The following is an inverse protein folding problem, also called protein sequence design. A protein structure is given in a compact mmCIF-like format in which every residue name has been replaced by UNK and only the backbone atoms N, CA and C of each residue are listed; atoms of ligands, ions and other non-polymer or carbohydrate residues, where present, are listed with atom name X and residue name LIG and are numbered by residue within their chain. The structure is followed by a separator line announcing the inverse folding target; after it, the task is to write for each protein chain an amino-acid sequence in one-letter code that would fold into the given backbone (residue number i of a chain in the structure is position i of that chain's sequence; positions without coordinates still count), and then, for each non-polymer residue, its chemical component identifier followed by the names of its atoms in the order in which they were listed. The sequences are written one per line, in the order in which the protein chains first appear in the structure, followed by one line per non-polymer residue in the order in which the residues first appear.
data_IF_761946551972
#
_entry.id   IF_761946551972
#
_cell.length_a   1.000
_cell.length_b   1.000
_cell.length_c   1.000
_cell.angle_alpha   90.00
_cell.angle_beta   90.00
_cell.angle_gamma   90.00
#
_symmetry.space_group_name_H-M   'P 1'
#
loop_
_entity.id
_entity.type
_entity.pdbx_description
1 polymer ?
#
# COMPACT_ATOMS: atom_id res chain seq x y z
N UNK A 1 23.56 4.35 -1.12
CA UNK A 1 24.04 2.56 -0.71
C UNK A 1 23.07 1.88 -0.06
N UNK A 2 22.12 1.51 -0.33
CA UNK A 2 20.81 0.75 0.35
C UNK A 2 22.19 -0.10 0.87
N UNK A 3 21.79 -0.73 2.61
CA UNK A 3 22.62 -1.42 3.36
C UNK A 3 21.77 -2.66 3.29
N UNK A 4 21.99 -3.87 2.73
CA UNK A 4 21.19 -5.34 2.73
C UNK A 4 21.04 -5.82 4.03
N UNK A 5 20.28 -5.70 5.28
CA UNK A 5 20.48 -6.73 5.67
C UNK A 5 20.44 -7.94 6.01
N UNK A 6 21.66 -8.65 6.53
CA UNK A 6 22.52 -9.45 6.67
C UNK A 6 21.15 -11.17 7.28
N UNK A 7 21.29 -11.69 5.66
CA UNK A 7 19.77 -12.12 6.13
C UNK A 7 19.42 -13.54 7.03
N UNK A 8 18.65 -13.49 7.80
CA UNK A 8 18.13 -14.73 8.28
C UNK A 8 17.34 -16.03 7.44
N UNK A 9 18.22 -16.99 7.91
CA UNK A 9 17.39 -18.16 6.63
C UNK A 9 16.16 -18.09 6.18
N UNK A 10 15.51 -17.69 7.33
CA UNK A 10 13.68 -18.21 7.75
C UNK A 10 13.25 -16.56 6.94
N UNK A 11 13.67 -15.31 7.38
CA UNK A 11 13.17 -14.37 6.76
C UNK A 11 13.25 -13.81 5.40
N UNK A 12 11.76 -14.30 4.98
CA UNK A 12 11.14 -14.40 3.29
C UNK A 12 11.08 -13.02 2.89
N UNK A 13 11.88 -11.91 3.61
CA UNK A 13 11.99 -10.49 2.89
C UNK A 13 13.15 -10.25 3.10
N UNK A 14 14.39 -9.66 1.86
CA UNK A 14 15.28 -9.07 1.97
C UNK A 14 15.86 -7.89 2.78
N UNK A 15 14.61 -7.33 2.88
CA UNK A 15 14.50 -5.76 4.03
C UNK A 15 13.77 -6.36 5.27
N UNK A 16 13.40 -7.39 6.09
CA UNK A 16 13.14 -7.73 6.76
C UNK A 16 14.16 -7.37 8.25
N UNK A 17 13.99 -6.26 9.36
CA UNK A 17 14.61 -6.37 10.55
C UNK A 17 13.81 -6.16 11.23
N UNK A 18 13.78 -7.15 12.18
CA UNK A 18 12.97 -6.98 13.41
C UNK A 18 13.42 -6.49 14.35
N UNK A 19 14.77 -5.65 14.79
CA UNK A 19 14.79 -4.89 15.67
C UNK A 19 14.37 -3.38 15.28
N UNK A 20 13.41 -3.03 14.01
CA UNK A 20 13.21 -1.26 13.98
C UNK A 20 12.00 -1.36 14.99
N UNK A 21 12.24 -0.45 15.43
CA UNK A 21 11.11 0.29 16.07
C UNK A 21 9.93 0.87 15.16
N UNK A 22 9.73 0.79 14.13
CA UNK A 22 8.71 1.37 13.02
C UNK A 22 7.89 0.00 12.34
N UNK A 23 8.28 -1.28 12.48
CA UNK A 23 7.47 -2.29 11.68
C UNK A 23 8.62 -2.12 10.89
N UNK A 24 9.58 -4.18 10.90
CA UNK A 24 10.63 -4.41 10.45
C UNK A 24 11.21 -4.11 8.70
N UNK A 25 10.42 -2.77 8.11
CA UNK A 25 11.82 -2.96 6.79
C UNK A 25 12.50 -2.17 6.87
N UNK A 26 13.66 -2.09 6.97
CA UNK A 26 14.96 -1.32 6.78
C UNK A 26 15.14 -0.53 5.48
N UNK A 27 13.88 -0.28 4.55
CA UNK A 27 13.50 0.35 3.35
C UNK A 27 12.57 1.03 3.80
N UNK A 28 12.33 1.45 4.61
CA UNK A 28 10.55 2.16 5.32
C UNK A 28 11.05 2.97 4.50
N UNK A 29 11.24 3.75 4.71
CA UNK A 29 11.77 5.30 3.71
C UNK A 29 11.78 5.48 2.45
N UNK A 30 11.63 4.12 1.72
CA UNK A 30 11.54 3.54 0.38
C UNK A 30 10.13 3.55 0.47
N UNK A 31 9.44 3.29 1.21
CA UNK A 31 7.91 2.59 1.08
C UNK A 31 7.55 3.56 0.09
N UNK A 32 7.89 4.74 0.54
CA UNK A 32 6.93 6.09 -0.24
C UNK A 32 6.84 5.74 -2.09
N UNK A 33 8.11 5.39 -2.70
CA UNK A 33 7.88 5.23 -3.61
C UNK A 33 7.02 4.20 -4.34
N UNK A 34 6.95 2.91 -3.49
CA UNK A 34 5.83 2.01 -3.64
C UNK A 34 4.26 2.71 -3.42
N UNK A 35 4.12 3.42 -2.80
CA UNK A 35 3.13 3.97 -2.91
C UNK A 35 2.77 5.05 -3.89
N UNK A 36 4.13 5.50 -4.40
CA UNK A 36 3.78 6.70 -5.60
C UNK A 36 3.87 5.93 -6.92
N UNK A 37 4.05 4.22 -6.64
CA UNK A 37 4.09 3.80 -8.32
C UNK A 37 2.39 3.54 -8.83
N UNK A 38 1.83 3.44 -7.41
CA UNK A 38 0.07 3.23 -7.62
C UNK A 38 -0.66 4.40 -7.52
N UNK A 39 0.01 5.66 -7.49
CA UNK A 39 -1.11 6.85 -7.61
C UNK A 39 -1.59 7.12 -6.24
N UNK A 40 -2.15 8.19 -6.01
CA UNK A 40 -2.67 8.39 -4.72
C UNK A 40 -4.07 7.39 -4.86
N UNK A 41 -4.02 7.07 -4.00
CA UNK A 41 -5.60 6.15 -3.40
C UNK A 41 -6.12 7.07 -2.58
N UNK A 42 -7.68 6.75 -2.80
CA UNK A 42 -8.70 7.38 -1.38
C UNK A 42 -9.46 6.07 -0.66
N UNK A 43 -10.00 6.97 -0.02
CA UNK A 43 -11.07 6.38 0.94
C UNK A 43 -12.15 7.04 1.01
N UNK A 44 -13.50 6.75 1.21
CA UNK A 44 -14.70 7.49 1.27
C UNK A 44 -14.73 8.37 2.59
N UNK A 45 -15.60 9.45 2.56
CA UNK A 45 -15.62 9.71 4.14
C UNK A 45 -17.64 9.66 4.78
N UNK A 46 -17.87 10.62 5.36
CA UNK A 46 -18.82 9.97 5.48
C UNK A 46 -19.90 10.43 4.91
N UNK A 47 -19.65 11.42 4.12
CA UNK A 47 -20.77 12.29 3.05
C UNK A 47 -20.51 11.87 2.07
N UNK A 48 -19.41 10.58 2.06
CA UNK A 48 -19.09 9.74 0.54
C UNK A 48 -18.48 10.58 -0.70
N UNK A 49 -17.46 11.55 0.18
CA UNK A 49 -16.31 12.21 -0.78
C UNK A 49 -15.14 11.63 -0.56
N UNK A 50 -14.46 11.76 -1.91
CA UNK A 50 -13.02 11.11 -1.65
C UNK A 50 -12.14 11.91 -1.10
N UNK A 51 -11.43 11.11 -0.03
CA UNK A 51 -10.09 11.55 1.12
C UNK A 51 -9.15 10.83 0.37
N UNK A 52 -7.85 11.85 0.00
CA UNK A 52 -6.71 11.22 -0.05
C UNK A 52 -6.13 10.41 0.84
N UNK A 53 -5.28 9.02 0.87
CA UNK A 53 -4.64 8.28 1.76
C UNK A 53 -3.23 8.94 1.47
N UNK A 54 -2.99 10.14 2.68
CA UNK A 54 -1.24 9.78 2.60
C UNK A 54 -0.86 9.37 3.83
N UNK A 55 0.36 8.71 3.80
CA UNK A 55 1.35 8.18 4.41
C UNK A 55 1.92 9.18 5.14
N UNK A 56 2.53 8.76 6.95
CA UNK A 56 3.11 9.94 7.43
C UNK A 56 4.46 10.02 6.77
N UNK A 57 5.20 9.59 5.94
CA UNK A 57 6.25 9.86 5.36
C UNK A 57 6.27 10.68 4.88
N UNK A 58 5.42 10.70 3.41
CA UNK A 58 4.68 11.78 2.32
C UNK A 58 4.31 12.91 3.00
N UNK A 59 4.03 13.24 4.57
CA UNK A 59 3.35 14.22 5.19
C UNK A 59 4.62 14.71 5.50
N UNK A 60 5.52 13.84 6.54
CA UNK A 60 6.69 14.36 6.69
C UNK A 60 7.95 15.65 5.93
N UNK A 61 7.76 14.81 4.97
CA UNK A 61 8.27 15.30 3.52
C UNK A 61 7.74 16.51 2.57
N UNK A 62 6.11 16.62 2.54
CA UNK A 62 5.88 17.53 2.18
C UNK A 62 4.58 17.67 3.20
N UNK A 63 4.28 18.30 4.29
CA UNK A 63 2.80 18.84 5.17
C UNK A 63 1.48 19.21 4.00
N UNK A 64 1.94 19.76 3.19
CA UNK A 64 0.89 20.32 2.12
C UNK A 64 0.36 19.28 0.99
N UNK A 65 1.02 18.02 1.15
CA UNK A 65 0.49 16.91 0.03
C UNK A 65 -0.91 16.82 -0.02
N UNK A 66 -1.26 16.23 1.61
CA UNK A 66 -2.80 16.16 1.79
C UNK A 66 -3.63 17.06 1.28
N UNK A 67 -3.63 18.14 1.12
CA UNK A 67 -4.50 19.52 0.87
C UNK A 67 -4.03 19.68 -0.85
N UNK A 68 -2.84 19.83 -1.47
CA UNK A 68 -2.85 19.36 -3.09
C UNK A 68 -3.46 18.52 -3.53
N UNK A 69 -3.33 16.98 -2.81
CA UNK A 69 -4.32 15.96 -3.37
C UNK A 69 -5.82 16.42 -3.46
N UNK A 70 -6.13 16.59 -2.36
CA UNK A 70 -7.30 16.67 -1.98
C UNK A 70 -7.73 17.90 -3.13
N UNK A 71 -6.98 19.15 -3.28
CA UNK A 71 -7.85 20.05 -4.58
C UNK A 71 -7.67 19.13 -5.76
N UNK A 72 -6.42 18.65 -6.28
CA UNK A 72 -6.83 18.04 -7.29
C UNK A 72 -8.15 16.92 -7.96
N UNK A 73 -8.43 16.57 -6.68
CA UNK A 73 -9.48 15.79 -6.67
C UNK A 73 -10.67 16.28 -6.77
N UNK A 74 -11.00 17.65 -6.11
CA UNK A 74 -11.83 18.18 -6.24
C UNK A 74 -12.09 19.03 -7.38
N UNK A 75 -11.25 19.63 -8.24
CA UNK A 75 -10.71 20.17 -9.28
C UNK A 75 -11.52 18.96 -10.37
N UNK A 76 -11.31 17.63 -10.03
CA UNK A 76 -11.51 16.78 -11.67
C UNK A 76 -10.45 16.64 -12.31
N UNK A 77 -9.07 16.53 -11.97
CA UNK A 77 -7.91 17.03 -12.29
C UNK A 77 -7.41 15.29 -12.41
N UNK A 78 -7.79 14.14 -11.58
CA UNK A 78 -6.87 13.40 -11.47
C UNK A 78 -8.59 12.59 -10.79
N UNK A 79 -8.51 11.62 -11.07
CA UNK A 79 -9.24 10.24 -11.07
C UNK A 79 -8.29 8.92 -9.84
N UNK A 80 -8.93 9.10 -8.57
CA UNK A 80 -8.65 8.22 -7.79
C UNK A 80 -9.12 7.13 -7.48
N UNK A 81 -8.15 5.62 -7.71
CA UNK A 81 -8.81 4.65 -7.24
C UNK A 81 -9.43 4.67 -5.60
N UNK A 82 -10.70 4.37 -5.26
CA UNK A 82 -11.17 4.35 -4.19
C UNK A 82 -11.23 2.89 -3.44
N UNK A 83 -10.21 2.97 -2.19
CA UNK A 83 -9.54 1.87 -1.61
C UNK A 83 -10.82 0.59 -1.38
N UNK A 84 -12.52 0.95 -0.81
CA UNK A 84 -13.33 0.09 -0.42
C UNK A 84 -14.10 0.16 -1.60
N UNK A 85 -14.17 0.37 -3.26
CA UNK A 85 -14.59 -0.13 -4.41
C UNK A 85 -13.57 -1.63 -4.75
N UNK A 86 -12.43 -1.43 -4.52
CA UNK A 86 -11.40 -2.38 -5.01
C UNK A 86 -11.31 -3.51 -4.42
N UNK A 87 -11.46 -3.49 -2.71
CA UNK A 87 -11.71 -4.04 -1.68
C UNK A 87 -12.72 -5.33 -1.61
N UNK A 88 -14.57 -4.31 -2.59
CA UNK A 88 -15.28 -5.04 -2.63
C UNK A 88 -15.20 -6.03 -3.70
N UNK A 89 -14.77 -5.46 -4.89
CA UNK A 89 -14.28 -6.52 -5.91
C UNK A 89 -13.82 -7.45 -5.63
N UNK A 90 -12.47 -7.93 -4.88
CA UNK A 90 -11.65 -8.22 -4.45
C UNK A 90 -12.77 -9.42 -3.55
N UNK A 91 -13.21 -9.23 -2.48
CA UNK A 91 -14.18 -9.67 -1.86
C UNK A 91 -15.33 -10.64 -3.27
N UNK A 92 -15.98 -9.90 -3.80
CA UNK A 92 -16.92 -10.57 -4.77
C UNK A 92 -16.01 -11.39 -5.66
N UNK A 93 -14.87 -11.84 -6.28
CA UNK A 93 -14.37 -12.91 -6.75
C UNK A 93 -13.51 -13.62 -5.80
N UNK A 94 -13.00 -13.32 -5.03
CA UNK A 94 -12.57 -14.47 -4.12
C UNK A 94 -12.81 -13.82 -2.38
N UNK A 95 -13.46 -14.40 -2.08
CA UNK A 95 -14.16 -13.82 -0.44
C UNK A 95 -13.16 -14.21 0.45
N UNK A 96 -11.85 -16.11 0.52
CA UNK A 96 -11.22 -15.64 1.30
C UNK A 96 -9.96 -15.02 1.10
N UNK A 97 -9.24 -14.57 -0.26
CA UNK A 97 -8.58 -13.31 -0.20
C UNK A 97 -8.97 -11.83 -0.02
N UNK A 98 -10.43 -11.57 0.14
CA UNK A 98 -11.08 -10.37 0.52
C UNK A 98 -11.27 -10.10 1.92
N UNK A 99 -11.39 -11.37 2.28
CA UNK A 99 -11.82 -10.95 4.06
C UNK A 99 -10.90 -10.68 5.09
N UNK A 100 -10.92 -9.92 5.85
CA UNK A 100 -9.58 -9.71 6.61
C UNK A 100 -8.47 -8.79 5.99
N UNK A 101 -8.12 -7.91 7.15
CA UNK A 101 -7.08 -7.08 6.61
C UNK A 101 -5.59 -8.21 7.03
N UNK A 102 -5.38 -8.18 5.82
CA UNK A 102 -3.40 -8.43 5.97
C UNK A 102 -2.51 -7.66 5.89
N UNK A 103 -1.40 -7.74 7.06
CA UNK A 103 -0.49 -6.83 6.99
C UNK A 103 -0.09 -6.80 5.27
N UNK A 104 0.48 -6.07 5.16
CA UNK A 104 1.25 -5.52 3.52
C UNK A 104 2.14 -6.72 2.65
N UNK A 105 3.06 -7.28 3.67
CA UNK A 105 3.97 -8.40 3.28
C UNK A 105 3.15 -9.57 2.90
N UNK A 106 1.98 -10.02 3.89
CA UNK A 106 0.87 -11.08 3.71
C UNK A 106 0.16 -10.93 2.41
N UNK A 107 -0.26 -10.06 2.37
CA UNK A 107 -0.96 -9.26 1.10
C UNK A 107 -0.55 -9.68 -0.16
N UNK A 108 1.00 -9.17 -0.06
CA UNK A 108 1.77 -8.80 -1.05
C UNK A 108 2.23 -11.10 -1.76
N UNK A 109 2.75 -11.43 -0.58
CA UNK A 109 3.01 -12.69 -0.95
C UNK A 109 1.96 -12.77 -0.96
N UNK A 110 0.84 -13.28 -0.59
CA UNK A 110 -0.40 -14.16 -1.14
C UNK A 110 -1.10 -13.24 -3.04
N UNK A 111 -0.80 -12.53 -2.88
CA UNK A 111 -0.95 -12.19 -4.59
C UNK A 111 -0.19 -12.67 -5.21
N UNK A 112 1.01 -12.51 -4.85
CA UNK A 112 2.35 -13.25 -5.92
C UNK A 112 2.19 -14.74 -5.90
N UNK A 113 1.63 -15.58 -5.11
CA UNK A 113 1.10 -16.87 -5.29
C UNK A 113 -0.38 -17.21 -5.60
N UNK A 114 -1.09 -16.10 -5.87
CA UNK A 114 -1.76 -16.52 -6.78
C UNK A 114 -1.76 -16.32 -8.17
N UNK A 115 -1.24 -14.96 -8.69
CA UNK A 115 -0.88 -14.85 -9.84
C UNK A 115 0.24 -15.38 -10.30
N UNK A 116 1.47 -16.39 -9.39
CA UNK A 116 2.41 -17.23 -10.25
C UNK A 116 1.39 -18.32 -10.50
N UNK A 117 0.73 -18.93 -9.67
CA UNK A 117 -0.34 -19.94 -10.12
C UNK A 117 -0.97 -19.56 -11.22
N UNK A 118 -1.75 -18.97 -11.73
CA UNK A 118 -2.55 -18.51 -12.61
C UNK A 118 -1.30 -18.31 -14.13
N UNK A 119 0.02 -17.64 -13.75
CA UNK A 119 0.84 -18.25 -15.01
C UNK A 119 1.48 -19.25 -15.53
N UNK A 120 1.47 -20.21 -14.19
CA UNK A 120 1.56 -21.43 -14.59
C UNK A 120 0.94 -22.47 -14.84
N UNK A 121 -0.55 -22.13 -14.86
CA UNK A 121 -1.45 -22.74 -16.03
C UNK A 121 -1.51 -22.61 -17.39
#
# INVERSE_FOLDING_TARGET
MLAIAQGDAEARCVFLDHNLPQGGCSIYHCRPLLCRLFGFAAVLDKDARPLPLVCRQMKTADPEVGCHAQQLIDDGVVEVPISAYYASRIAAINPTHGQGLLSINEAFRNAIQLAGLYLAL
#
